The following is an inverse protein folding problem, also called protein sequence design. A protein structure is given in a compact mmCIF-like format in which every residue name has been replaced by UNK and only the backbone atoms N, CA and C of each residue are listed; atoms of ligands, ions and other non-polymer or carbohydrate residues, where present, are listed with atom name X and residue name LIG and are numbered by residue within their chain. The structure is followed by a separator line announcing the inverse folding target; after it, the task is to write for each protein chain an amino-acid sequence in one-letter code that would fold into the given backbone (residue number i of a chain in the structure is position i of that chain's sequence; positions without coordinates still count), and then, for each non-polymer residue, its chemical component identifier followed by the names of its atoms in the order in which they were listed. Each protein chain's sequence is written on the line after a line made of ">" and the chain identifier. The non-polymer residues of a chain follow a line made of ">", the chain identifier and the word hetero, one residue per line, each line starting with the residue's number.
data_IF_328918927367
#
_entry.id   IF_328918927367
#
_cell.length_a   1.000
_cell.length_b   1.000
_cell.length_c   1.000
_cell.angle_alpha   90.00
_cell.angle_beta   90.00
_cell.angle_gamma   90.00
#
_symmetry.space_group_name_H-M   'P 1'
#
loop_
_entity.id
_entity.type
_entity.pdbx_description
1 polymer ?
#
# COMPACT_ATOMS: atom_id res chain seq x y z
N UNK A 1 -8.62 69.10 -16.87
CA UNK A 1 -8.55 67.90 -17.58
C UNK A 1 -7.08 66.88 -17.82
N UNK A 2 -6.09 67.93 -17.98
CA UNK A 2 -4.93 67.13 -18.18
C UNK A 2 -4.11 66.08 -17.17
N UNK A 3 -5.12 67.02 -15.91
CA UNK A 3 -4.01 65.95 -14.49
C UNK A 3 -4.43 64.96 -13.95
N UNK A 4 -5.44 64.66 -14.45
CA UNK A 4 -6.50 63.67 -14.25
C UNK A 4 -5.85 61.94 -15.06
N UNK A 5 -5.38 62.30 -16.09
CA UNK A 5 -4.95 61.57 -16.97
C UNK A 5 -3.31 61.24 -16.99
N UNK A 6 -2.78 62.15 -16.91
CA UNK A 6 -0.96 61.90 -16.29
C UNK A 6 -1.26 60.81 -15.11
N UNK A 7 -1.95 61.02 -13.65
CA UNK A 7 -2.17 59.98 -12.68
C UNK A 7 -2.58 58.98 -12.88
N UNK A 8 -3.33 58.91 -14.19
CA UNK A 8 -3.87 57.03 -14.47
C UNK A 8 -2.76 56.55 -15.29
N UNK A 9 -2.04 57.21 -16.23
CA UNK A 9 -0.84 56.46 -16.82
C UNK A 9 0.37 56.12 -15.75
N UNK A 10 0.44 57.15 -14.59
CA UNK A 10 1.39 56.70 -14.19
C UNK A 10 1.33 55.45 -13.26
N UNK A 11 -0.41 54.97 -12.74
CA UNK A 11 -0.54 54.29 -11.58
C UNK A 11 -0.35 53.10 -13.22
N UNK A 12 -0.90 52.33 -14.31
CA UNK A 12 -0.62 51.61 -15.04
C UNK A 12 0.91 51.63 -15.29
N UNK A 13 1.94 52.43 -15.41
CA UNK A 13 3.15 52.28 -15.36
C UNK A 13 3.89 51.52 -14.33
N UNK A 14 3.57 51.66 -13.38
CA UNK A 14 4.00 51.17 -12.04
C UNK A 14 3.38 50.06 -11.80
N UNK A 15 2.01 49.72 -12.04
CA UNK A 15 1.80 47.99 -12.07
C UNK A 15 2.42 47.01 -12.74
N UNK A 16 2.49 47.80 -13.98
CA UNK A 16 3.50 46.77 -15.16
C UNK A 16 5.16 46.93 -14.35
N UNK A 17 5.54 47.65 -14.18
CA UNK A 17 6.96 47.51 -13.53
C UNK A 17 6.97 47.03 -12.74
N UNK A 18 6.17 46.79 -11.32
CA UNK A 18 5.78 45.73 -10.71
C UNK A 18 5.80 44.50 -10.68
N UNK A 19 4.72 44.24 -11.88
CA UNK A 19 4.35 43.45 -12.69
C UNK A 19 6.00 41.82 -13.38
N UNK A 20 6.08 43.15 -13.84
CA UNK A 20 8.05 42.38 -14.89
C UNK A 20 8.85 42.67 -13.75
N UNK A 21 8.87 42.97 -12.41
CA UNK A 21 10.13 43.03 -11.75
C UNK A 21 9.91 41.52 -10.54
N UNK A 22 8.48 41.13 -10.33
CA UNK A 22 8.20 39.75 -9.84
C UNK A 22 9.01 38.68 -11.31
N UNK A 23 8.26 38.76 -12.59
CA UNK A 23 8.67 37.98 -13.16
C UNK A 23 10.34 37.55 -13.61
N UNK A 24 11.01 38.91 -13.73
CA UNK A 24 12.17 38.98 -13.84
C UNK A 24 13.37 37.79 -12.55
N UNK A 25 12.80 38.24 -11.22
CA UNK A 25 12.93 37.70 -10.34
C UNK A 25 12.65 36.22 -10.36
N UNK A 26 11.32 36.03 -10.52
CA UNK A 26 11.01 34.03 -10.69
C UNK A 26 12.07 33.38 -12.00
N UNK A 27 11.69 33.98 -12.82
CA UNK A 27 12.97 33.34 -13.93
C UNK A 27 14.78 33.19 -13.73
N UNK A 28 15.10 34.61 -12.50
CA UNK A 28 16.79 34.83 -12.79
C UNK A 28 16.78 34.50 -11.60
N UNK A 29 16.13 34.21 -10.37
CA UNK A 29 16.35 33.72 -9.03
C UNK A 29 17.97 32.71 -8.63
N UNK A 30 17.73 31.49 -9.50
CA UNK A 30 18.39 30.47 -9.65
C UNK A 30 19.58 31.12 -10.03
N UNK A 31 19.94 31.81 -11.05
CA UNK A 31 21.34 32.22 -11.75
C UNK A 31 22.43 33.08 -10.82
N UNK A 32 21.14 34.10 -9.67
CA UNK A 32 21.84 35.19 -9.06
C UNK A 32 21.83 33.92 -7.38
N UNK A 33 21.62 33.00 -7.38
CA UNK A 33 21.63 32.58 -6.16
C UNK A 33 23.26 31.74 -6.35
N UNK A 34 23.22 31.35 -7.61
CA UNK A 34 24.68 30.34 -8.07
C UNK A 34 25.91 31.07 -8.02
N UNK A 35 25.72 33.10 -8.48
CA UNK A 35 26.73 33.86 -8.34
C UNK A 35 27.23 34.15 -6.84
N UNK A 36 26.15 34.19 -6.02
CA UNK A 36 26.63 34.77 -4.57
C UNK A 36 27.22 33.76 -3.46
N UNK A 37 27.75 32.68 -4.54
CA UNK A 37 27.97 31.32 -3.28
C UNK A 37 27.42 30.82 -2.03
N UNK A 38 26.49 31.17 -2.28
CA UNK A 38 25.86 30.27 -0.98
C UNK A 38 25.33 28.94 -1.34
N UNK A 39 26.26 27.98 -1.49
CA UNK A 39 26.30 26.40 -1.14
C UNK A 39 25.57 25.90 0.39
N UNK A 40 24.51 25.98 -0.73
CA UNK A 40 23.64 24.95 1.15
C UNK A 40 24.15 23.32 0.48
N UNK A 41 24.83 22.81 1.49
CA UNK A 41 25.77 21.40 1.08
C UNK A 41 24.27 20.17 0.74
N UNK A 42 24.32 20.30 -0.31
CA UNK A 42 23.45 19.25 -1.19
C UNK A 42 23.50 17.89 -0.47
N UNK A 43 22.76 17.23 0.86
CA UNK A 43 23.66 15.65 0.93
C UNK A 43 23.83 15.03 0.01
N UNK A 44 24.64 14.59 -0.62
CA UNK A 44 25.17 13.53 -1.49
C UNK A 44 25.19 12.35 -0.38
N UNK A 45 23.72 12.27 -0.99
CA UNK A 45 23.37 10.68 0.12
C UNK A 45 23.40 9.84 -1.60
N UNK A 46 24.97 9.13 -0.87
CA UNK A 46 25.35 7.92 -1.68
C UNK A 46 24.20 7.09 -1.77
N UNK A 47 23.64 7.17 -3.07
CA UNK A 47 22.81 5.89 -3.07
C UNK A 47 23.82 4.36 -2.85
N UNK A 48 23.45 4.00 -2.03
CA UNK A 48 23.76 2.38 -1.45
C UNK A 48 22.96 1.88 -2.54
N UNK A 49 22.90 1.46 -3.43
CA UNK A 49 22.77 0.62 -4.64
C UNK A 49 22.40 -0.95 -3.55
N UNK A 50 21.15 -0.50 -2.84
CA UNK A 50 20.69 -2.19 -2.54
C UNK A 50 20.60 -3.23 -4.00
N UNK A 51 21.39 -4.18 -3.73
CA UNK A 51 21.69 -4.93 -4.47
C UNK A 51 20.18 -5.33 -5.47
N UNK A 52 20.87 -5.33 -7.19
CA UNK A 52 19.88 -5.79 -8.17
C UNK A 52 20.22 -7.19 -8.19
N UNK A 53 18.92 -7.43 -8.19
CA UNK A 53 18.16 -8.91 -8.62
C UNK A 53 19.39 -9.45 -9.32
N UNK A 54 20.09 -10.50 -9.15
CA UNK A 54 20.96 -11.08 -10.14
C UNK A 54 20.50 -12.35 -10.72
N UNK A 55 19.93 -12.24 -12.12
CA UNK A 55 19.50 -13.05 -12.99
C UNK A 55 20.90 -14.47 -12.48
N UNK A 56 20.65 -15.82 -11.73
CA UNK A 56 21.69 -16.47 -11.87
C UNK A 56 21.38 -17.34 -13.33
N UNK A 57 22.42 -16.36 -14.34
CA UNK A 57 23.20 -16.92 -15.92
C UNK A 57 23.51 -18.47 -15.37
N UNK A 58 23.32 -19.31 -15.70
CA UNK A 58 23.73 -20.64 -15.25
C UNK A 58 25.04 -20.75 -16.53
N UNK A 59 26.27 -20.43 -16.16
CA UNK A 59 27.01 -21.12 -17.17
C UNK A 59 28.11 -21.96 -16.84
N UNK A 60 27.96 -23.44 -17.39
CA UNK A 60 29.05 -24.31 -17.43
C UNK A 60 28.10 -25.50 -18.32
N UNK A 61 28.55 -25.89 -19.66
CA UNK A 61 29.76 -26.21 -19.96
C UNK A 61 29.59 -26.84 -21.59
N UNK A 62 30.50 -26.71 -22.92
CA UNK A 62 31.14 -26.68 -23.72
C UNK A 62 30.67 -27.97 -24.03
N UNK A 63 30.09 -28.05 -25.23
CA UNK A 63 29.45 -28.97 -25.80
C UNK A 63 28.94 -28.79 -27.17
N UNK A 64 29.78 -29.04 -28.67
CA UNK A 64 29.63 -28.66 -30.11
C UNK A 64 28.00 -28.92 -30.37
N UNK A 65 27.35 -28.13 -30.84
CA UNK A 65 26.18 -28.15 -31.81
C UNK A 65 26.40 -29.03 -32.96
N UNK A 66 26.28 -30.16 -33.41
CA UNK A 66 25.59 -30.90 -34.23
C UNK A 66 24.59 -31.60 -34.04
N UNK A 67 23.14 -31.45 -34.01
CA UNK A 67 22.38 -32.07 -34.98
C UNK A 67 20.68 -31.94 -34.05
N UNK A 68 20.30 -31.67 -35.27
CA UNK A 68 18.48 -31.45 -35.50
C UNK A 68 17.75 -31.64 -34.47
N UNK A 69 16.91 -31.42 -33.90
CA UNK A 69 16.17 -32.26 -33.45
C UNK A 69 15.63 -31.15 -32.18
N UNK A 70 14.38 -30.50 -32.57
CA UNK A 70 13.42 -29.53 -31.60
C UNK A 70 12.71 -30.52 -30.05
N UNK A 71 13.10 -29.59 -29.21
CA UNK A 71 12.67 -30.44 -27.95
C UNK A 71 12.26 -29.34 -27.44
N UNK A 72 11.23 -28.57 -27.23
CA UNK A 72 10.82 -27.66 -26.21
C UNK A 72 11.26 -28.11 -24.92
N UNK A 73 11.74 -27.37 -24.01
CA UNK A 73 11.76 -27.93 -22.96
C UNK A 73 9.95 -27.71 -22.10
N UNK A 74 9.84 -28.74 -21.51
CA UNK A 74 8.60 -29.58 -20.96
C UNK A 74 8.04 -28.40 -19.53
N UNK A 75 7.36 -27.55 -19.74
CA UNK A 75 7.43 -26.32 -18.52
C UNK A 75 6.40 -27.32 -17.28
N UNK A 76 6.46 -28.81 -17.80
CA UNK A 76 5.24 -29.46 -16.54
C UNK A 76 6.67 -30.55 -16.12
N UNK A 77 7.99 -30.22 -16.38
CA UNK A 77 8.73 -30.82 -15.31
C UNK A 77 8.60 -30.49 -13.73
N UNK A 78 7.80 -31.65 -13.04
CA UNK A 78 7.76 -31.46 -11.64
C UNK A 78 9.03 -31.03 -10.90
N UNK A 79 9.00 -29.94 -10.09
CA UNK A 79 10.05 -29.87 -9.26
C UNK A 79 10.33 -30.52 -8.38
N UNK A 80 11.15 -31.37 -8.31
CA UNK A 80 12.21 -32.36 -7.98
C UNK A 80 11.58 -32.55 -6.38
N UNK A 81 10.61 -33.34 -6.05
CA UNK A 81 10.21 -33.86 -4.41
C UNK A 81 11.53 -34.55 -3.72
N UNK A 82 12.47 -33.77 -3.74
CA UNK A 82 13.75 -33.92 -2.82
C UNK A 82 13.11 -34.28 -1.46
N UNK A 83 12.33 -35.19 -1.16
CA UNK A 83 12.54 -35.74 0.66
C UNK A 83 11.40 -34.84 1.32
N UNK A 84 9.87 -34.62 0.53
CA UNK A 84 9.11 -34.15 1.65
C UNK A 84 8.76 -35.53 3.19
N UNK A 85 9.11 -35.24 3.65
CA UNK A 85 9.02 -36.32 5.21
C UNK A 85 7.69 -36.39 4.99
N UNK A 86 7.02 -38.03 4.86
CA UNK A 86 5.96 -38.93 5.07
C UNK A 86 5.43 -37.71 6.07
N UNK A 87 4.39 -37.24 5.74
CA UNK A 87 3.40 -36.48 6.74
C UNK A 87 3.38 -34.88 6.50
N UNK A 88 4.64 -34.49 6.01
CA UNK A 88 5.37 -32.96 6.20
C UNK A 88 4.71 -32.06 4.90
N UNK A 89 3.81 -32.57 4.18
CA UNK A 89 3.88 -31.85 2.96
C UNK A 89 3.04 -30.69 3.26
N UNK A 90 3.13 -29.70 2.69
CA UNK A 90 2.46 -28.60 2.15
C UNK A 90 2.26 -28.00 1.39
N UNK A 91 0.73 -27.86 1.73
CA UNK A 91 -0.08 -27.49 0.57
C UNK A 91 -0.70 -25.77 0.61
N UNK A 92 -1.13 -24.94 -0.39
CA UNK A 92 -1.32 -23.57 -0.17
C UNK A 92 -2.72 -23.57 -1.16
N UNK A 93 -3.39 -23.02 -0.64
CA UNK A 93 -4.18 -22.91 -2.23
C UNK A 93 -5.63 -21.42 -1.71
N UNK A 94 -5.84 -20.90 -3.11
CA UNK A 94 -6.20 -19.87 -2.72
C UNK A 94 -7.83 -19.81 -3.82
N UNK A 95 -8.98 -19.73 -3.07
CA UNK A 95 -10.41 -19.78 -3.52
C UNK A 95 -10.85 -17.70 -3.42
N UNK A 96 -11.58 -17.72 -4.79
CA UNK A 96 -11.63 -16.55 -4.99
C UNK A 96 -13.39 -16.53 -3.90
N UNK A 97 -14.02 -15.31 -3.31
CA UNK A 97 -14.90 -15.23 -2.43
C UNK A 97 -15.42 -13.57 -2.52
N UNK A 98 -16.44 -13.56 -2.06
CA UNK A 98 -17.71 -12.33 -1.98
C UNK A 98 -16.89 -10.92 -2.18
N UNK A 99 -17.35 -10.08 -2.43
CA UNK A 99 -16.47 -9.04 -2.48
C UNK A 99 -14.94 -8.90 -2.63
N UNK A 100 -15.00 -9.05 -3.99
CA UNK A 100 -13.30 -9.65 -4.38
C UNK A 100 -12.06 -9.74 -3.19
N UNK A 101 -12.74 -10.77 -2.33
CA UNK A 101 -11.76 -11.34 -1.39
C UNK A 101 -11.64 -12.69 -1.70
N UNK A 102 -10.07 -13.03 -1.09
CA UNK A 102 -9.76 -14.47 -1.26
C UNK A 102 -9.60 -15.29 -0.07
N UNK A 103 -9.85 -16.33 0.13
CA UNK A 103 -9.73 -17.08 1.09
C UNK A 103 -8.32 -18.07 1.44
N UNK A 104 -7.66 -17.85 1.88
CA UNK A 104 -6.38 -18.62 1.35
C UNK A 104 -6.48 -19.29 2.52
N UNK A 105 -6.15 -20.81 2.54
CA UNK A 105 -6.50 -22.31 3.19
C UNK A 105 -4.76 -22.47 2.49
N UNK A 106 -3.83 -23.02 3.98
CA UNK A 106 -2.27 -23.11 4.06
C UNK A 106 -2.77 -24.44 5.17
N UNK A 107 -1.94 -25.74 4.50
CA UNK A 107 -1.84 -26.92 5.43
C UNK A 107 -0.83 -27.29 5.41
N UNK A 108 0.29 -27.79 6.65
CA UNK A 108 0.90 -27.35 6.98
C UNK A 108 1.45 -28.62 8.25
N UNK A 109 1.49 -30.05 8.31
CA UNK A 109 1.30 -29.99 9.58
C UNK A 109 2.42 -30.80 10.56
N UNK A 110 3.73 -30.17 10.00
CA UNK A 110 4.87 -30.33 10.82
C UNK A 110 5.72 -28.73 11.13
N UNK A 111 4.67 -27.68 10.99
CA UNK A 111 4.58 -25.87 11.58
C UNK A 111 3.44 -25.62 11.98
N UNK A 112 3.12 -26.38 12.93
CA UNK A 112 2.27 -26.01 14.05
C UNK A 112 2.87 -24.30 14.72
N UNK A 113 1.88 -23.97 15.12
CA UNK A 113 1.74 -21.86 16.13
C UNK A 113 2.99 -21.44 15.24
N UNK A 114 3.11 -21.71 13.67
CA UNK A 114 4.31 -21.45 12.82
C UNK A 114 4.18 -19.76 12.17
N UNK A 115 5.06 -19.09 12.33
CA UNK A 115 4.74 -17.69 11.80
C UNK A 115 4.70 -17.83 10.17
N UNK A 116 3.82 -17.37 9.64
CA UNK A 116 3.67 -16.76 7.78
C UNK A 116 3.69 -16.07 7.52
N UNK A 117 4.46 -15.48 6.67
CA UNK A 117 4.41 -14.13 5.96
C UNK A 117 3.94 -14.13 4.38
N UNK A 118 2.48 -13.32 4.56
CA UNK A 118 1.98 -13.91 3.38
C UNK A 118 2.29 -12.35 2.79
N UNK A 119 2.47 -12.34 1.24
CA UNK A 119 2.57 -11.15 0.14
C UNK A 119 1.53 -11.31 -0.42
N UNK A 120 1.25 -10.09 -1.37
CA UNK A 120 -0.28 -10.20 -2.24
C UNK A 120 0.12 -8.55 -2.75
N UNK A 121 0.66 -8.44 -4.25
CA UNK A 121 0.84 -6.97 -4.82
C UNK A 121 1.10 -5.51 -3.94
N UNK A 122 2.40 -6.18 -3.21
CA UNK A 122 2.54 -4.98 -2.13
C UNK A 122 1.89 -5.40 -0.73
N UNK A 123 1.23 -5.68 -0.52
CA UNK A 123 0.69 -6.08 0.54
C UNK A 123 1.39 -7.03 1.27
N UNK A 124 1.66 -6.67 2.70
CA UNK A 124 2.27 -7.67 3.34
C UNK A 124 1.95 -7.92 4.91
N UNK A 125 1.52 -8.86 5.48
CA UNK A 125 1.13 -8.85 6.68
C UNK A 125 1.88 -10.34 7.38
N UNK A 126 2.13 -10.94 8.48
CA UNK A 126 2.08 -11.93 9.58
C UNK A 126 0.99 -12.58 10.24
N UNK A 127 1.02 -13.61 10.06
CA UNK A 127 -0.32 -14.56 11.04
C UNK A 127 0.04 -15.91 11.38
N UNK A 128 -0.18 -16.71 12.31
CA UNK A 128 0.09 -18.17 12.37
C UNK A 128 -0.56 -18.76 12.16
N UNK A 129 -0.03 -20.69 11.29
CA UNK A 129 -1.02 -21.64 11.32
C UNK A 129 -1.05 -22.20 12.99
N UNK A 130 -2.47 -22.84 13.06
CA UNK A 130 -3.09 -23.27 14.12
C UNK A 130 -1.94 -24.66 14.73
N UNK A 131 -2.57 -25.08 15.90
CA UNK A 131 -1.88 -26.39 16.87
C UNK A 131 -1.69 -27.28 15.64
N UNK A 132 -2.53 -27.73 14.14
CA UNK A 132 -2.69 -28.74 13.61
C UNK A 132 -1.43 -27.96 12.67
N UNK A 133 -1.03 -26.93 12.43
CA UNK A 133 0.11 -26.70 10.77
C UNK A 133 -1.23 -26.09 10.03
N UNK A 134 -2.47 -25.73 10.58
CA UNK A 134 -3.39 -25.19 9.74
C UNK A 134 -3.83 -23.70 9.74
N UNK A 135 -3.88 -23.14 7.99
CA UNK A 135 -4.50 -21.34 8.45
C UNK A 135 -5.12 -21.13 7.65
N UNK A 136 -6.28 -20.79 7.83
CA UNK A 136 -7.30 -19.74 7.18
C UNK A 136 -7.74 -19.01 7.58
N UNK A 137 -7.59 -17.64 6.48
CA UNK A 137 -7.40 -15.85 5.96
C UNK A 137 -7.88 -15.49 4.98
N UNK A 138 -9.86 -15.39 5.56
CA UNK A 138 -10.14 -14.07 3.66
C UNK A 138 -8.89 -12.93 3.86
N UNK A 139 -8.59 -12.77 2.27
CA UNK A 139 -7.53 -11.46 2.04
C UNK A 139 -8.11 -11.09 0.66
N UNK A 140 -8.27 -9.52 1.00
CA UNK A 140 -8.76 -8.58 -0.05
C UNK A 140 -7.93 -8.84 -1.41
N UNK A 141 -7.94 -9.02 -2.28
CA UNK A 141 -7.28 -9.16 -3.44
C UNK A 141 -7.06 -7.90 -3.74
N UNK A 142 -5.70 -7.87 -4.58
CA UNK A 142 -5.46 -6.27 -5.18
C UNK A 142 -5.16 -6.43 -6.51
N UNK A 143 -5.22 -7.67 -7.74
CA UNK A 143 -4.98 -7.76 -8.52
C UNK A 143 -6.08 -9.08 -9.26
N UNK A 144 -6.54 -8.60 -10.17
CA UNK A 144 -7.63 -9.64 -10.83
C UNK A 144 -6.74 -10.73 -10.92
N UNK A 145 -5.58 -11.23 -11.57
CA UNK A 145 -4.63 -12.49 -11.51
C UNK A 145 -4.21 -12.19 -9.93
N UNK A 146 -4.44 -12.67 -9.05
CA UNK A 146 -3.85 -12.90 -7.44
C UNK A 146 -2.87 -13.89 -7.54
N UNK A 147 -1.96 -13.09 -6.96
CA UNK A 147 -0.76 -13.86 -6.49
C UNK A 147 -0.37 -14.03 -5.84
N UNK A 148 -0.64 -15.15 -5.12
CA UNK A 148 -0.19 -15.21 -3.00
C UNK A 148 0.96 -15.69 -2.85
N UNK A 149 2.05 -15.17 -1.98
CA UNK A 149 3.18 -16.22 -1.26
C UNK A 149 3.02 -16.21 0.18
N UNK A 150 3.07 -17.49 0.82
CA UNK A 150 3.34 -17.57 1.88
C UNK A 150 4.69 -18.26 2.43
N UNK A 151 5.35 -17.49 2.94
CA UNK A 151 6.75 -17.85 3.05
C UNK A 151 6.55 -18.13 5.16
N UNK A 152 7.04 -19.17 5.25
CA UNK A 152 7.11 -20.20 6.70
C UNK A 152 8.75 -19.26 7.41
N UNK A 153 8.67 -19.57 8.86
CA UNK A 153 9.54 -19.12 9.63
C UNK A 153 11.13 -19.99 8.96
N UNK A 154 11.01 -20.82 8.31
CA UNK A 154 12.23 -21.46 7.75
C UNK A 154 12.49 -21.35 6.77
N UNK A 155 11.77 -20.33 5.50
CA UNK A 155 12.46 -20.05 4.38
C UNK A 155 11.44 -20.79 3.25
N UNK A 156 10.89 -21.89 4.07
CA UNK A 156 10.10 -22.56 2.41
C UNK A 156 8.93 -21.63 2.24
N UNK A 157 8.86 -21.07 0.92
CA UNK A 157 7.83 -20.44 0.37
C UNK A 157 6.57 -21.22 -0.43
N UNK A 158 5.32 -20.59 -0.72
CA UNK A 158 4.26 -21.83 -1.31
C UNK A 158 3.87 -20.61 -2.12
N UNK A 159 3.36 -20.59 -3.11
CA UNK A 159 2.30 -19.86 -3.88
C UNK A 159 0.84 -20.41 -3.89
N UNK A 160 -0.11 -19.49 -4.40
CA UNK A 160 -1.58 -20.03 -4.48
C UNK A 160 -2.08 -19.13 -5.56
N UNK A 161 -2.34 -18.87 -6.45
CA UNK A 161 -3.11 -18.16 -7.46
C UNK A 161 -3.86 -18.18 -7.79
N UNK A 162 -5.03 -17.39 -8.05
CA UNK A 162 -6.67 -16.92 -8.23
C UNK A 162 -6.85 -16.19 -8.96
N UNK A 163 -8.25 -16.71 -9.68
CA UNK A 163 -8.95 -15.42 -10.38
C UNK A 163 -9.40 -14.50 -9.68
N UNK A 164 -9.38 -13.16 -9.98
CA UNK A 164 -10.89 -12.37 -8.90
C UNK A 164 -11.38 -10.83 -9.96
N UNK A 165 -11.75 -11.64 -10.47
CA UNK A 165 -12.79 -10.60 -12.04
C UNK A 165 -12.82 -9.24 -11.50
N UNK A 166 -14.39 -9.78 -10.41
CA UNK A 166 -15.11 -8.94 -9.57
C UNK A 166 -14.10 -7.44 -9.01
N UNK A 167 -12.79 -7.66 -9.17
CA UNK A 167 -12.03 -6.79 -8.19
C UNK A 167 -12.07 -5.40 -9.00
N UNK A 168 -12.86 -5.57 -10.24
CA UNK A 168 -13.32 -4.17 -11.15
C UNK A 168 -14.42 -3.07 -10.39
N UNK A 169 -14.96 -3.92 -9.88
CA UNK A 169 -16.23 -2.94 -8.83
C UNK A 169 -15.71 -2.18 -7.61
N UNK A 170 -14.54 -3.19 -7.59
CA UNK A 170 -14.23 -2.29 -6.01
C UNK A 170 -13.10 -1.64 -6.05
N UNK A 171 -13.30 -0.11 -5.47
CA UNK A 171 -12.28 0.64 -4.89
C UNK A 171 -11.62 0.50 -3.41
N UNK A 172 -10.07 0.49 -3.60
CA UNK A 172 -9.32 -0.27 -1.96
C UNK A 172 -8.24 0.60 -1.51
N UNK A 173 -8.20 0.61 -0.50
CA UNK A 173 -7.43 1.92 0.68
C UNK A 173 -6.88 0.92 1.71
N UNK A 174 -5.48 0.62 1.07
CA UNK A 174 -4.31 -0.55 2.01
C UNK A 174 -3.93 0.47 3.00
N UNK A 175 -3.78 0.05 4.29
CA UNK A 175 -2.63 0.85 4.87
C UNK A 175 -1.59 -0.55 5.67
N UNK A 176 -0.64 -0.43 5.76
CA UNK A 176 0.34 -1.35 6.44
C UNK A 176 1.49 -1.07 6.88
N UNK A 177 2.05 -0.98 7.87
CA UNK A 177 2.86 -0.80 8.48
C UNK A 177 3.78 -1.80 9.22
N UNK A 178 4.73 -1.61 10.00
CA UNK A 178 5.85 -2.39 10.84
C UNK A 178 6.15 -2.29 12.32
N UNK A 179 5.88 -2.80 13.23
CA UNK A 179 6.23 -2.76 14.81
C UNK A 179 4.99 -2.24 15.23
N UNK A 180 5.00 -1.73 16.57
CA UNK A 180 4.10 -1.81 17.40
C UNK A 180 3.31 -0.23 17.47
N UNK A 181 3.69 0.92 16.96
CA UNK A 181 2.71 1.94 16.40
C UNK A 181 1.29 1.52 15.88
N UNK A 182 0.61 1.55 16.31
CA UNK A 182 -1.03 0.96 16.00
C UNK A 182 -1.58 2.71 14.85
N UNK A 183 -1.81 2.80 13.91
CA UNK A 183 -2.00 3.23 13.02
C UNK A 183 -3.93 2.65 12.12
N UNK A 184 -4.61 3.81 12.07
CA UNK A 184 -5.60 3.64 11.73
C UNK A 184 -6.12 4.47 10.70
N UNK A 185 -6.58 3.61 9.82
CA UNK A 185 -7.30 3.96 8.58
C UNK A 185 -8.68 4.49 8.65
N UNK A 186 -9.02 5.51 8.50
CA UNK A 186 -10.29 6.29 8.48
C UNK A 186 -11.31 6.60 7.32
N UNK A 187 -12.26 6.03 6.97
CA UNK A 187 -13.30 6.58 5.94
C UNK A 187 -14.48 6.99 6.06
N UNK A 188 -14.62 8.18 6.02
CA UNK A 188 -15.64 8.94 6.10
C UNK A 188 -16.26 9.24 4.78
N UNK A 189 -17.13 8.29 4.58
CA UNK A 189 -18.49 8.23 3.56
C UNK A 189 -19.35 9.73 3.39
N UNK A 190 -19.57 9.92 2.05
CA UNK A 190 -20.68 10.85 1.68
C UNK A 190 -20.70 12.14 2.66
N UNK A 191 -19.58 12.87 3.09
CA UNK A 191 -18.91 13.75 4.25
C UNK A 191 -19.85 13.69 5.73
N UNK A 192 -19.72 12.16 5.66
CA UNK A 192 -20.07 11.73 7.37
C UNK A 192 -18.73 12.37 8.45
N UNK A 193 -19.21 12.80 9.03
CA UNK A 193 -18.65 13.17 10.88
C UNK A 193 -18.06 12.37 10.94
N UNK A 194 -17.10 12.15 11.64
CA UNK A 194 -16.32 11.54 12.41
C UNK A 194 -17.17 11.28 13.79
N UNK A 195 -17.39 9.80 14.05
CA UNK A 195 -18.37 8.67 14.89
C UNK A 195 -19.32 9.02 14.21
N UNK A 196 -19.92 9.46 13.01
CA UNK A 196 -21.37 9.18 12.66
C UNK A 196 -21.34 7.80 11.76
N UNK A 197 -22.53 7.51 11.32
CA UNK A 197 -22.81 6.40 10.49
C UNK A 197 -21.82 5.70 9.45
N UNK A 198 -21.14 7.35 8.30
CA UNK A 198 -20.59 6.61 7.18
C UNK A 198 -19.14 6.57 7.47
N UNK A 199 -18.97 6.70 9.36
CA UNK A 199 -17.15 6.91 9.47
C UNK A 199 -16.80 5.31 9.80
N UNK A 200 -16.24 4.72 8.29
CA UNK A 200 -15.56 3.62 8.17
C UNK A 200 -14.28 3.55 9.18
N UNK A 201 -13.83 2.49 10.00
CA UNK A 201 -12.93 2.19 10.89
C UNK A 201 -12.47 0.97 11.37
N UNK A 202 -11.64 0.63 12.22
CA UNK A 202 -11.12 -0.40 12.83
C UNK A 202 -12.15 -0.80 14.11
N UNK A 203 -12.48 0.26 14.75
CA UNK A 203 -13.62 0.32 15.93
C UNK A 203 -15.02 -0.02 15.37
N UNK A 204 -15.65 0.95 13.97
CA UNK A 204 -16.55 0.86 13.26
C UNK A 204 -17.03 0.40 12.17
N UNK A 205 -16.47 -1.18 12.09
CA UNK A 205 -15.99 -2.21 10.59
C UNK A 205 -17.57 -2.70 10.53
N UNK A 206 -17.79 -2.30 9.62
CA UNK A 206 -18.80 -3.62 8.91
C UNK A 206 -18.92 -4.66 8.47
N UNK A 207 -19.48 -5.20 7.87
CA UNK A 207 -19.66 -6.64 7.06
C UNK A 207 -19.56 -6.09 5.25
N UNK A 208 -19.20 -7.49 5.14
CA UNK A 208 -18.33 -7.22 3.77
C UNK A 208 -20.01 -6.96 2.69
N UNK A 209 -21.20 -7.69 3.13
CA UNK A 209 -22.53 -7.53 3.25
C UNK A 209 -23.13 -6.08 2.44
N UNK A 210 -22.32 -5.31 3.56
CA UNK A 210 -22.84 -3.53 3.00
C UNK A 210 -22.37 -3.26 1.89
N UNK A 211 -21.26 -3.89 1.41
CA UNK A 211 -20.16 -3.66 0.23
C UNK A 211 -20.85 -4.20 -1.28
N UNK A 212 -21.83 -5.60 -0.67
CA UNK A 212 -22.02 -6.34 -1.72
C UNK A 212 -23.34 -5.68 -2.31
N UNK A 213 -23.79 -5.22 -1.61
CA UNK A 213 -25.53 -4.56 -1.57
C UNK A 213 -25.42 -3.14 -2.36
N UNK A 214 -24.15 -2.90 -2.41
CA UNK A 214 -23.84 -0.74 -2.97
C UNK A 214 -23.73 0.00 -2.05
N UNK A 215 -24.28 -0.15 -0.61
CA UNK A 215 -24.32 0.88 0.08
C UNK A 215 -23.49 1.52 0.57
N UNK A 216 -22.45 1.05 1.49
CA UNK A 216 -21.11 1.63 1.67
C UNK A 216 -19.98 0.42 1.41
N UNK A 217 -18.56 1.07 2.34
CA UNK A 217 -17.47 0.27 2.19
C UNK A 217 -17.24 -0.81 3.61
N UNK A 218 -16.52 -1.47 3.93
CA UNK A 218 -15.99 -2.13 4.89
C UNK A 218 -14.25 -2.52 5.09
N UNK A 219 -13.88 -2.48 6.44
CA UNK A 219 -12.60 -2.17 6.84
C UNK A 219 -12.15 -3.71 6.94
N UNK A 220 -11.08 -4.35 6.63
CA UNK A 220 -10.67 -5.79 6.85
C UNK A 220 -8.96 -5.61 7.63
N UNK A 221 -9.04 -5.75 8.59
CA UNK A 221 -7.93 -5.64 9.77
C UNK A 221 -6.93 -7.14 9.30
N UNK A 222 -5.95 -7.62 8.86
CA UNK A 222 -4.76 -8.27 8.91
C UNK A 222 -3.47 -8.46 9.50
N UNK A 223 -2.74 -9.05 9.99
CA UNK A 223 -1.90 -9.19 10.84
C UNK A 223 -1.86 -9.72 12.44
N UNK A 224 -0.85 -10.11 12.88
CA UNK A 224 -1.20 -10.50 14.24
C UNK A 224 0.37 -9.70 15.21
N UNK A 225 0.16 -9.45 16.74
CA UNK A 225 0.69 -8.23 17.63
C UNK A 225 1.30 -9.25 18.23
N UNK A 226 1.78 -10.48 18.09
CA UNK A 226 2.49 -11.30 18.70
C UNK A 226 4.42 -11.27 18.93
N UNK A 227 4.34 -10.85 17.68
CA UNK A 227 5.90 -10.52 17.13
C UNK A 227 6.84 -9.50 17.73
N UNK A 228 7.98 -9.68 17.90
CA UNK A 228 8.23 -8.37 17.74
C UNK A 228 8.58 -6.86 17.47
N UNK A 229 8.29 -7.44 15.98
CA UNK A 229 7.80 -6.49 15.09
C UNK A 229 6.72 -6.57 13.64
N UNK A 230 5.36 -6.80 14.32
CA UNK A 230 4.43 -6.97 13.60
C UNK A 230 4.42 -6.32 12.24
N UNK A 231 3.58 -6.96 11.50
CA UNK A 231 3.35 -6.65 10.64
C UNK A 231 1.69 -6.46 10.03
N UNK A 232 1.00 -5.62 10.28
CA UNK A 232 0.24 -5.12 10.41
C UNK A 232 -0.52 -4.51 8.79
N UNK A 233 -1.99 -4.50 8.81
CA UNK A 233 -2.62 -4.51 7.72
C UNK A 233 -4.03 -3.60 7.72
N UNK A 234 -4.85 -2.91 7.47
CA UNK A 234 -5.70 -2.64 7.16
C UNK A 234 -6.20 -1.98 5.79
N UNK A 235 -7.45 -2.65 5.31
CA UNK A 235 -7.62 -2.51 3.92
C UNK A 235 -9.30 -1.99 3.27
N UNK A 236 -9.90 -0.86 3.67
CA UNK A 236 -11.06 -0.27 3.30
C UNK A 236 -11.40 -0.90 2.05
N UNK A 237 -12.46 -1.18 2.03
CA UNK A 237 -13.25 -1.61 0.33
C UNK A 237 -14.11 -1.01 0.31
N UNK A 238 -14.34 -0.42 -1.21
CA UNK A 238 -15.92 0.42 -1.23
C UNK A 238 -16.04 0.29 -2.79
N UNK A 239 -17.49 -0.53 -3.10
CA UNK A 239 -18.03 -1.06 -3.87
C UNK A 239 -18.41 0.37 -4.97
N UNK A 240 -17.05 0.92 -5.67
CA UNK A 240 -17.51 2.09 -6.53
C UNK A 240 -17.81 2.08 -7.91
N UNK A 241 -18.05 0.56 -8.45
CA UNK A 241 -18.40 0.17 -9.84
C UNK A 241 -20.41 -0.37 -9.53
N UNK A 242 -20.31 -0.46 -8.54
CA UNK A 242 -21.69 -0.25 -7.85
C UNK A 242 -22.86 0.48 -7.01
N UNK A 243 -21.92 1.79 -6.84
CA UNK A 243 -22.38 2.11 -5.64
C UNK A 243 -24.21 2.63 -5.77
N UNK A 244 -24.57 2.48 -5.12
CA UNK A 244 -26.18 3.35 -4.86
C UNK A 244 -25.96 4.84 -4.32
N UNK A 245 -25.14 5.56 -4.00
CA UNK A 245 -24.63 6.85 -3.58
C UNK A 245 -23.87 7.40 -3.89
N UNK A 246 -24.37 9.02 -4.47
CA UNK A 246 -22.94 9.63 -5.40
C UNK A 246 -22.17 10.26 -3.84
N UNK A 247 -20.83 10.78 -4.05
CA UNK A 247 -20.28 11.49 -3.03
C UNK A 247 -18.60 11.45 -3.06
N UNK A 248 -18.55 11.38 -2.29
CA UNK A 248 -17.02 11.27 -1.76
C UNK A 248 -16.76 10.15 -0.71
N UNK A 249 -15.28 9.41 -0.43
CA UNK A 249 -15.29 9.07 0.81
C UNK A 249 -14.31 9.82 1.19
N UNK A 250 -13.52 10.82 2.10
CA UNK A 250 -12.53 11.35 2.34
C UNK A 250 -12.08 10.16 3.50
N UNK A 251 -10.95 9.74 3.28
CA UNK A 251 -9.70 9.33 3.53
C UNK A 251 -8.39 9.80 4.21
N UNK A 252 -8.52 9.19 5.94
CA UNK A 252 -7.46 10.00 6.59
C UNK A 252 -6.70 8.44 7.48
N UNK A 253 -5.37 8.73 7.86
CA UNK A 253 -4.63 8.11 8.66
C UNK A 253 -4.44 8.74 10.02
N UNK A 254 -4.64 7.88 11.43
CA UNK A 254 -4.27 8.46 12.32
C UNK A 254 -3.30 7.43 13.17
N UNK A 255 -2.16 7.94 14.01
CA UNK A 255 -1.43 7.28 14.85
C UNK A 255 -1.45 8.05 16.05
N UNK A 256 -1.72 7.33 17.28
CA UNK A 256 -1.71 7.29 18.49
C UNK A 256 -0.36 7.52 19.00
N UNK A 257 -0.19 8.86 20.01
CA UNK A 257 1.46 9.33 20.34
C UNK A 257 1.04 8.37 21.68
N UNK A 258 2.14 7.23 21.92
CA UNK A 258 2.31 6.24 23.06
C UNK A 258 3.29 6.81 23.64
N UNK A 259 3.56 6.05 25.09
CA UNK A 259 4.98 5.69 25.69
C UNK A 259 6.17 5.07 24.38
N UNK A 260 5.77 4.34 23.79
CA UNK A 260 6.56 3.57 22.78
C UNK A 260 7.17 3.87 21.87
N UNK A 261 6.23 4.66 21.05
CA UNK A 261 6.26 5.62 19.97
C UNK A 261 7.14 7.23 19.83
N UNK A 262 6.89 7.77 21.32
CA UNK A 262 7.15 9.09 21.11
C UNK A 262 8.37 9.59 20.99
N UNK A 263 8.65 10.65 20.13
CA UNK A 263 9.80 11.27 19.70
C UNK A 263 10.74 10.61 18.74
N UNK A 264 10.09 8.93 18.33
CA UNK A 264 10.64 7.87 17.22
C UNK A 264 10.25 8.30 15.93
N UNK A 265 10.85 7.44 14.87
CA UNK A 265 10.70 7.27 14.14
C UNK A 265 9.64 6.49 13.54
N UNK A 266 8.75 6.58 12.98
CA UNK A 266 7.42 5.78 12.62
C UNK A 266 7.46 5.74 11.00
N UNK A 267 6.97 4.35 10.49
CA UNK A 267 7.24 4.31 8.86
C UNK A 267 5.62 3.62 8.61
N UNK A 268 4.65 3.83 7.57
CA UNK A 268 3.97 3.26 7.06
C UNK A 268 4.01 2.95 5.21
N UNK A 269 3.58 1.92 4.98
CA UNK A 269 3.26 2.80 3.46
C UNK A 269 1.72 2.22 3.12
N UNK A 270 0.95 3.64 2.26
CA UNK A 270 0.00 3.57 1.56
C UNK A 270 -0.66 2.74 0.19
N UNK A 271 -1.18 2.01 -0.20
CA UNK A 271 -1.83 1.28 -1.52
C UNK A 271 -2.93 1.38 -1.49
N UNK A 272 -3.17 2.56 -2.83
CA UNK A 272 -4.24 2.54 -3.33
C UNK A 272 -4.87 1.65 -4.86
N UNK A 273 -5.63 1.18 -5.08
CA UNK A 273 -6.51 0.57 -6.55
C UNK A 273 -7.51 1.17 -6.62
N UNK A 274 -7.87 1.37 -7.82
CA UNK A 274 -8.70 1.46 -8.36
C UNK A 274 -8.99 0.82 -9.44
N UNK A 275 -10.28 0.60 -9.92
CA UNK A 275 -10.61 -0.24 -11.34
C UNK A 275 -10.08 0.36 -12.67
N UNK A 276 -9.85 1.77 -13.06
CA UNK A 276 -9.75 2.76 -13.99
C UNK A 276 -8.11 3.02 -13.95
N UNK A 277 -7.50 2.87 -12.41
CA UNK A 277 -6.03 3.68 -12.32
C UNK A 277 -5.34 2.47 -11.89
N UNK A 278 -3.77 2.48 -12.40
CA UNK A 278 -2.79 1.81 -11.41
C UNK A 278 -2.45 1.63 -10.47
N UNK A 279 -2.08 0.59 -9.91
CA UNK A 279 -2.08 0.64 -8.45
C UNK A 279 -0.95 1.92 -7.71
N UNK A 280 -1.47 2.39 -7.10
CA UNK A 280 -0.66 3.74 -6.34
C UNK A 280 -0.05 3.35 -5.12
N UNK A 281 1.39 2.98 -4.82
CA UNK A 281 2.12 3.08 -3.34
C UNK A 281 2.98 4.13 -3.21
N UNK A 282 2.73 4.38 -1.85
CA UNK A 282 3.23 5.70 -1.23
C UNK A 282 4.02 5.23 0.20
N UNK A 283 4.93 5.69 0.87
CA UNK A 283 5.64 5.01 1.65
C UNK A 283 5.51 6.74 2.77
N UNK A 284 5.91 6.12 3.96
CA UNK A 284 5.71 7.02 4.88
C UNK A 284 6.54 7.17 5.52
N UNK A 285 7.21 8.01 6.11
CA UNK A 285 8.42 8.39 7.33
C UNK A 285 8.28 9.40 7.86
N UNK A 286 8.24 9.04 8.97
CA UNK A 286 8.42 10.71 9.93
C UNK A 286 8.60 10.12 11.44
N UNK A 287 9.10 11.30 12.11
CA UNK A 287 8.72 11.89 13.51
C UNK A 287 8.02 11.71 14.25
N UNK A 288 7.72 11.04 15.21
CA UNK A 288 6.41 11.18 16.40
C UNK A 288 6.95 12.43 17.20
N UNK A 289 5.70 13.49 17.33
CA UNK A 289 5.99 14.21 18.45
C UNK A 289 6.24 13.62 19.67
N UNK A 290 7.04 14.56 20.79
CA UNK A 290 8.01 14.24 22.24
C UNK A 290 6.38 13.74 22.99
N UNK A 291 6.98 12.95 24.39
CA UNK A 291 6.21 12.22 24.81
C UNK A 291 5.49 12.99 25.86
N UNK A 292 5.83 14.42 25.85
CA UNK A 292 4.73 15.28 26.23
C UNK A 292 2.87 15.52 25.55
N UNK A 293 2.76 14.83 24.48
CA UNK A 293 1.59 14.69 23.83
C UNK A 293 1.08 13.29 23.99
N UNK A 294 1.10 12.12 24.49
CA UNK A 294 1.11 10.88 24.76
C UNK A 294 -0.47 10.95 25.08
N UNK A 295 -1.40 9.83 24.18
CA UNK A 295 -2.74 9.97 24.28
C UNK A 295 -3.51 10.97 23.17
N UNK A 296 -2.30 11.85 22.01
CA UNK A 296 -2.89 12.60 21.07
C UNK A 296 -2.38 11.57 19.71
N UNK A 297 -3.47 12.24 18.86
CA UNK A 297 -3.26 11.87 17.66
C UNK A 297 -2.46 12.97 16.67
N UNK A 298 -1.28 12.28 15.99
CA UNK A 298 -1.00 13.00 14.70
C UNK A 298 -1.76 12.34 13.11
N UNK A 299 -2.99 13.24 12.86
CA UNK A 299 -3.44 13.05 11.66
C UNK A 299 -2.03 13.18 10.36
N UNK A 300 -2.55 12.40 9.41
CA UNK A 300 -2.03 12.22 8.21
C UNK A 300 -2.64 12.39 7.10
N UNK A 301 -2.25 13.33 6.68
CA UNK A 301 -3.01 14.26 5.45
C UNK A 301 -2.56 13.64 3.70
N UNK A 302 -3.04 13.56 3.03
CA UNK A 302 -2.66 13.22 1.59
C UNK A 302 -1.70 11.70 1.48
N UNK A 303 -2.27 10.65 2.05
CA UNK A 303 -1.84 9.25 1.95
C UNK A 303 -2.58 8.48 0.98
N UNK A 304 -3.66 9.00 0.80
CA UNK A 304 -4.93 8.37 0.22
C UNK A 304 -5.34 10.08 -1.06
N UNK A 305 -5.30 9.56 -2.05
CA UNK A 305 -6.62 10.11 -2.99
C UNK A 305 -8.01 9.78 -2.05
N UNK A 306 -8.70 10.75 -2.09
CA UNK A 306 -10.14 10.75 -2.47
C UNK A 306 -10.95 10.21 -2.97
N UNK A 307 -11.95 9.52 -2.69
CA UNK A 307 -12.71 8.69 -3.47
C UNK A 307 -13.64 9.09 -3.85
N UNK A 308 -14.26 9.93 -5.01
CA UNK A 308 -14.61 10.14 -5.66
C UNK A 308 -15.90 9.46 -6.44
N UNK A 309 -17.29 9.07 -6.03
CA UNK A 309 -18.37 8.09 -6.46
C UNK A 309 -19.34 8.77 -7.44
N UNK A 310 -19.73 8.02 -8.57
CA UNK A 310 -20.74 8.40 -9.30
C UNK A 310 -21.99 7.14 -9.04
N UNK A 311 -22.78 7.10 -8.74
CA UNK A 311 -24.28 6.04 -8.28
C UNK A 311 -23.94 5.63 -9.89
N UNK A 312 -23.92 4.26 -10.38
CA UNK A 312 -24.43 3.63 -11.16
C UNK A 312 -25.84 2.51 -11.23
#
# INVERSE_FOLDING_TARGET
>A
MQRTRARRYATIVATFGVALGIGFVMQNGDAVASRLGVDAPKPEMALQEFDTYIPVRATGLPHSITDEGSVFPDMMAPLSEDGADAGCEITFEAAPSVAAMVNLVLEAPCHSESLVLIQHQGLKFQTYTDATGHLDVAVPALSKEAFFLATLEQGTGVVAITGVPDLSKYDRAVLQWSGTTEFQLHALEFGSDVGGEGHVWAAASRSPEVTIDGVGGFLTQLGTLQDAAPMRVQVYTFPSGMSLHDGDVALSVKAEITADNCGRNVAAQSIQLSPDHPPAARNISMRVPGCDNVGEFLQLKNLFEDLTLAAR
#
